data_IF_062384405382
#
_entry.id   IF_062384405382
#
_cell.length_a   1.000
_cell.length_b   1.000
_cell.length_c   1.000
_cell.angle_alpha   90.00
_cell.angle_beta   90.00
_cell.angle_gamma   90.00
#
_symmetry.space_group_name_H-M   'P 1'
#
loop_
_entity.id
_entity.type
_entity.pdbx_description
1 polymer ?
#
# COMPACT_ATOMS: atom_id res chain seq x y z
N UNK A 1 0.50 -23.45 11.87
CA UNK A 1 0.71 -22.18 13.06
C UNK A 1 1.59 -21.22 11.73
N UNK A 2 0.51 -20.50 11.83
CA UNK A 2 1.33 -19.30 11.63
C UNK A 2 -0.31 -18.12 10.89
N UNK A 3 -1.24 -18.18 11.38
CA UNK A 3 -2.65 -17.54 11.38
C UNK A 3 -2.35 -16.15 12.25
N UNK A 4 -1.59 -16.11 12.89
CA UNK A 4 -1.69 -15.12 13.69
C UNK A 4 -1.05 -13.98 12.96
N UNK A 5 0.42 -14.57 12.36
CA UNK A 5 0.86 -13.36 12.10
C UNK A 5 0.67 -12.86 10.38
N UNK A 6 -0.65 -13.67 9.95
CA UNK A 6 -1.64 -12.75 8.56
C UNK A 6 -2.70 -12.17 9.41
N UNK A 7 -3.11 -12.07 10.38
CA UNK A 7 -4.07 -11.37 11.17
C UNK A 7 -3.38 -10.07 11.59
N UNK A 8 -2.05 -10.32 12.23
CA UNK A 8 -0.96 -8.68 12.43
C UNK A 8 -0.72 -7.94 11.31
N UNK A 9 -0.60 -8.78 10.13
CA UNK A 9 -0.29 -7.94 8.63
C UNK A 9 -1.61 -7.05 8.10
N UNK A 10 -2.44 -8.03 8.07
CA UNK A 10 -3.88 -6.95 7.65
C UNK A 10 -3.91 -6.15 8.21
N UNK A 11 -3.69 -6.22 9.86
CA UNK A 11 -4.16 -4.88 10.79
C UNK A 11 -3.31 -3.99 10.40
N UNK A 12 -1.95 -4.12 10.23
CA UNK A 12 -0.84 -3.06 9.83
C UNK A 12 -1.48 -1.46 9.02
N UNK A 13 -0.52 -0.13 9.14
CA UNK A 13 -1.10 0.62 8.93
C UNK A 13 -0.64 1.17 7.36
N UNK A 14 -1.19 1.65 6.89
CA UNK A 14 -1.31 2.13 5.06
C UNK A 14 -1.64 3.43 5.41
N UNK A 15 -0.79 4.19 4.62
CA UNK A 15 -1.16 5.70 4.19
C UNK A 15 -1.82 6.12 3.36
N UNK A 16 -3.30 6.88 3.38
CA UNK A 16 -3.35 7.22 2.19
C UNK A 16 -3.21 8.42 1.94
N UNK A 17 -2.97 8.96 0.44
CA UNK A 17 -3.22 10.25 -0.11
C UNK A 17 -4.41 10.39 -0.82
N UNK A 18 -4.53 11.74 -0.66
CA UNK A 18 -5.59 12.35 -2.03
C UNK A 18 -4.69 12.59 -3.56
N UNK A 19 -5.32 12.39 -4.43
CA UNK A 19 -5.36 12.72 -5.52
C UNK A 19 -4.32 13.74 -6.15
N UNK A 20 -3.83 14.51 -5.22
CA UNK A 20 -3.02 15.71 -5.21
C UNK A 20 -1.66 15.27 -4.38
N UNK A 21 -1.39 13.95 -3.64
CA UNK A 21 -0.53 13.36 -3.35
C UNK A 21 -0.40 13.81 -1.63
N UNK A 22 -1.35 14.67 -1.14
CA UNK A 22 -1.34 14.74 -0.07
C UNK A 22 -1.75 14.02 0.97
N UNK A 23 -1.30 13.52 2.43
CA UNK A 23 -1.26 12.25 3.61
C UNK A 23 -3.04 12.91 3.86
N UNK A 24 -3.89 12.01 4.02
CA UNK A 24 -5.24 12.68 4.33
C UNK A 24 -5.71 11.11 5.32
N UNK A 25 -5.04 10.01 5.17
CA UNK A 25 -5.85 9.35 6.16
C UNK A 25 -4.59 8.07 6.73
N UNK A 26 -4.75 7.46 7.65
CA UNK A 26 -4.00 6.38 7.88
C UNK A 26 -4.97 5.39 8.17
N UNK A 27 -5.17 3.97 7.14
CA UNK A 27 -5.77 2.77 7.22
C UNK A 27 -5.19 1.80 7.55
N UNK A 28 -5.70 0.34 7.85
CA UNK A 28 -5.43 -0.75 7.78
C UNK A 28 -5.03 -1.42 6.04
N UNK A 29 -4.28 -2.52 6.11
CA UNK A 29 -3.98 -2.84 4.66
C UNK A 29 -5.04 -3.62 4.58
N UNK A 30 -6.15 -4.32 5.16
CA UNK A 30 -7.19 -5.13 4.58
C UNK A 30 -7.76 -4.23 4.29
N UNK A 31 -7.94 -2.69 4.31
CA UNK A 31 -9.00 -1.42 3.82
C UNK A 31 -8.61 -0.91 2.51
N UNK A 32 -6.94 -0.90 2.73
CA UNK A 32 -6.46 -0.38 1.22
C UNK A 32 -6.54 -1.67 0.19
N UNK A 33 -6.37 -2.95 0.21
CA UNK A 33 -6.33 -3.81 -0.66
C UNK A 33 -7.81 -3.88 -1.06
N UNK A 34 -9.35 -3.30 -0.13
CA UNK A 34 -10.65 -3.46 -0.58
C UNK A 34 -10.64 -1.83 -1.65
N UNK A 35 -9.74 -0.92 -1.89
CA UNK A 35 -9.65 -0.15 -2.17
C UNK A 35 -9.03 0.17 -3.67
N UNK A 36 -7.62 -0.35 -3.51
CA UNK A 36 -7.38 -0.60 -4.98
C UNK A 36 -8.05 -1.94 -5.74
N UNK A 37 -8.54 -2.73 -5.40
CA UNK A 37 -9.69 -3.85 -5.93
C UNK A 37 -10.48 -3.12 -6.76
N UNK A 38 -11.26 -2.14 -6.10
CA UNK A 38 -12.42 -1.73 -6.45
C UNK A 38 -11.51 -0.57 -7.37
N UNK A 39 -10.60 -0.24 -8.15
CA UNK A 39 -10.16 0.66 -8.76
C UNK A 39 -10.11 1.71 -8.30
N UNK A 40 -10.24 2.13 -7.00
CA UNK A 40 -10.87 3.34 -6.28
C UNK A 40 -9.46 4.26 -5.59
N UNK A 41 -8.05 3.46 -5.73
CA UNK A 41 -6.85 3.54 -5.40
C UNK A 41 -5.80 2.92 -6.09
N UNK A 42 -4.25 3.81 -6.46
CA UNK A 42 -3.51 3.23 -6.57
C UNK A 42 -2.20 2.93 -5.61
N UNK A 43 -1.39 1.99 -5.51
CA UNK A 43 -0.53 1.79 -4.57
C UNK A 43 1.10 3.21 -5.47
N UNK A 44 1.53 3.93 -4.19
CA UNK A 44 2.89 4.51 -4.60
C UNK A 44 3.85 3.80 -4.11
N UNK A 45 4.69 3.79 -4.76
CA UNK A 45 5.54 3.02 -4.73
C UNK A 45 7.11 3.31 -5.12
N UNK A 46 8.18 3.28 -4.78
CA UNK A 46 9.56 3.64 -5.09
C UNK A 46 10.20 2.46 -5.78
N UNK A 47 10.67 2.87 -6.83
CA UNK A 47 11.09 1.57 -7.81
C UNK A 47 12.55 2.44 -8.37
N UNK A 48 13.73 1.97 -8.07
CA UNK A 48 14.93 2.87 -8.59
C UNK A 48 14.93 4.17 -8.38
N UNK A 49 14.72 4.73 -7.21
CA UNK A 49 14.41 5.81 -6.86
C UNK A 49 13.67 6.99 -7.38
N UNK A 50 12.73 6.62 -8.03
CA UNK A 50 11.50 7.07 -8.59
C UNK A 50 10.19 6.87 -7.82
N UNK A 51 9.51 7.52 -8.00
CA UNK A 51 7.80 7.36 -7.53
C UNK A 51 7.39 6.92 -8.58
N UNK A 52 6.84 5.32 -8.61
CA UNK A 52 5.44 5.02 -9.68
C UNK A 52 4.15 4.77 -9.05
N UNK A 53 3.01 4.36 -9.78
CA UNK A 53 1.87 4.44 -9.32
C UNK A 53 1.80 3.23 -9.90
N UNK A 54 0.68 1.87 -9.07
CA UNK A 54 0.41 1.05 -9.91
C UNK A 54 -0.85 0.70 -9.19
N UNK A 55 -1.84 0.06 -10.44
CA UNK A 55 -3.19 -0.68 -10.07
C UNK A 55 -2.94 -1.67 -9.35
N UNK A 56 -4.09 -2.09 -9.13
CA UNK A 56 -3.87 -3.26 -8.33
C UNK A 56 -3.38 -4.83 -9.12
N UNK A 57 -3.59 -4.54 -10.62
CA UNK A 57 -3.53 -5.74 -11.53
C UNK A 57 -1.65 -5.93 -11.57
N UNK A 58 -1.43 -4.14 -11.75
CA UNK A 58 0.00 -3.86 -12.01
C UNK A 58 0.86 -4.97 -10.81
N UNK A 59 0.73 -4.16 -9.14
CA UNK A 59 0.95 -4.31 -7.92
C UNK A 59 0.89 -5.56 -7.98
N UNK A 60 0.06 -6.44 -8.58
CA UNK A 60 0.14 -7.91 -7.90
C UNK A 60 1.07 -8.71 -8.74
N UNK A 61 1.14 -8.18 -10.58
CA UNK A 61 2.40 -8.68 -11.12
C UNK A 61 4.03 -8.11 -10.73
N UNK A 62 3.62 -6.76 -10.03
CA UNK A 62 5.33 -6.77 -9.87
C UNK A 62 5.60 -7.37 -8.29
N UNK A 63 4.66 -7.35 -7.30
CA UNK A 63 4.52 -7.80 -6.29
C UNK A 63 5.46 -9.80 -6.66
N UNK A 64 4.82 -10.31 -7.27
CA UNK A 64 4.82 -11.90 -8.02
C UNK A 64 6.53 -12.01 -8.75
N UNK A 65 6.73 -10.81 -9.27
CA UNK A 65 8.22 -10.73 -9.95
C UNK A 65 9.43 -10.72 -8.49
N UNK A 66 8.86 -10.13 -8.24
CA UNK A 66 9.76 -9.31 -6.57
C UNK A 66 9.96 -10.99 -5.65
N UNK A 67 8.91 -11.39 -5.96
CA UNK A 67 8.74 -12.47 -4.96
C UNK A 67 9.27 -13.60 -5.21
N UNK A 68 9.69 -13.96 -6.34
CA UNK A 68 10.79 -14.65 -7.37
C UNK A 68 11.83 -14.65 -7.43
N UNK A 69 12.47 -13.07 -7.65
CA UNK A 69 13.65 -12.45 -7.42
C UNK A 69 13.87 -11.62 -6.62
N UNK A 70 14.41 -12.33 -5.30
CA UNK A 70 14.80 -11.34 -4.21
C UNK A 70 16.07 -10.32 -4.68
N UNK A 71 16.89 -10.49 -5.90
CA UNK A 71 17.63 -9.25 -6.16
C UNK A 71 17.09 -8.10 -6.37
N UNK A 72 16.23 -8.38 -7.04
CA UNK A 72 15.48 -6.89 -7.40
C UNK A 72 14.28 -6.64 -6.45
N UNK A 73 14.12 -7.16 -5.70
CA UNK A 73 13.13 -6.92 -4.46
C UNK A 73 13.47 -5.29 -3.56
N UNK A 74 13.19 -4.72 -3.09
CA UNK A 74 13.60 -3.26 -2.30
C UNK A 74 14.37 -3.85 -0.94
N UNK A 75 15.43 -2.84 -1.44
CA UNK A 75 16.40 -2.83 0.53
C UNK A 75 15.51 -2.51 1.35
N UNK A 76 14.54 -2.29 1.26
CA UNK A 76 13.62 -1.70 2.95
C UNK A 76 12.41 -3.27 3.14
N UNK A 77 12.79 -3.23 4.64
CA UNK A 77 11.86 -4.25 5.36
C UNK A 77 10.24 -4.37 4.75
N UNK A 78 10.28 -5.20 4.05
CA UNK A 78 8.53 -5.58 3.59
C UNK A 78 7.80 -6.57 4.06
N UNK A 79 6.43 -5.80 4.55
CA UNK A 79 5.74 -7.32 5.12
C UNK A 79 4.60 -7.73 3.41
N UNK A 80 4.64 -8.97 3.95
CA UNK A 80 3.98 -9.66 2.72
C UNK A 80 2.74 -10.63 3.00
N UNK A 81 1.70 -10.33 2.45
CA UNK A 81 0.48 -11.64 1.97
C UNK A 81 0.59 -12.75 1.27
N UNK A 82 0.59 -13.76 2.01
CA UNK A 82 0.60 -14.91 1.09
C UNK A 82 -0.97 -15.67 0.52
N UNK A 83 -1.02 -15.37 -1.07
CA UNK A 83 -2.53 -15.72 -1.23
C UNK A 83 -2.33 -17.35 -1.65
N UNK A 84 -3.13 -18.09 -2.27
CA UNK A 84 -3.12 -19.61 -2.39
C UNK A 84 -2.41 -19.91 -3.74
N UNK A 85 -2.25 -18.55 -4.59
CA UNK A 85 -1.18 -18.83 -5.78
C UNK A 85 0.16 -18.22 -5.60
N UNK A 86 0.13 -16.82 -5.13
CA UNK A 86 1.15 -16.08 -5.31
C UNK A 86 1.45 -15.49 -3.47
N UNK A 87 2.66 -14.76 -3.57
CA UNK A 87 2.48 -13.87 -2.46
C UNK A 87 2.58 -11.92 -3.29
N UNK A 88 1.99 -11.50 -2.37
CA UNK A 88 1.44 -9.91 -2.44
C UNK A 88 2.27 -9.01 -1.33
N UNK A 89 3.16 -8.09 -2.12
CA UNK A 89 3.86 -6.88 -1.16
C UNK A 89 2.50 -6.35 -0.54
N UNK A 90 2.96 -5.80 0.74
CA UNK A 90 1.73 -5.02 1.50
C UNK A 90 1.93 -3.71 1.49
N UNK A 91 1.12 -3.02 0.33
CA UNK A 91 1.49 -1.54 0.09
C UNK A 91 1.55 -0.82 1.37
N UNK A 92 2.42 0.15 1.28
CA UNK A 92 2.64 1.39 2.65
C UNK A 92 1.86 2.44 2.70
N UNK A 93 1.96 2.77 0.75
CA UNK A 93 1.11 4.00 0.92
C UNK A 93 -0.04 3.75 -0.48
N UNK A 94 -1.15 4.61 -0.78
CA UNK A 94 -2.41 4.18 -1.49
C UNK A 94 -2.59 6.12 -1.57
N UNK A 95 -3.02 6.10 -3.10
CA UNK A 95 -3.68 7.15 -3.49
C UNK A 95 -4.48 6.94 -4.03
N UNK A 96 -5.80 7.71 -3.54
CA UNK A 96 -7.11 7.94 -4.38
C UNK A 96 -7.10 8.61 -5.48
N UNK A 97 -7.78 8.29 -6.21
CA UNK A 97 -8.01 8.77 -7.88
C UNK A 97 -8.46 9.88 -8.15
N UNK A 98 -10.21 9.79 -7.35
CA UNK A 98 -11.12 10.82 -7.35
C UNK A 98 -11.26 11.84 -6.26
N UNK A 99 -10.68 11.58 -4.88
CA UNK A 99 -10.94 12.03 -3.68
C UNK A 99 -9.38 13.98 -3.65
N UNK A 100 -10.85 14.73 -3.67
CA UNK A 100 -9.68 16.05 -4.52
C UNK A 100 -9.31 16.59 -2.84
N UNK A 101 -10.40 16.94 -1.61
CA UNK A 101 -10.54 16.94 -0.40
C UNK A 101 -9.09 17.20 0.26
N UNK A 102 -8.48 18.41 0.40
CA UNK A 102 -7.28 19.26 0.98
C UNK A 102 -7.69 18.30 3.00
N UNK A 103 -6.49 18.36 3.31
CA UNK A 103 -6.68 18.48 4.79
C UNK A 103 -6.96 19.81 5.10
N UNK A 104 -8.26 20.37 5.64
CA UNK A 104 -8.17 21.43 6.69
C UNK A 104 -7.38 21.28 7.57
N UNK A 105 -6.49 21.95 7.92
CA UNK A 105 -5.73 22.12 8.97
C UNK A 105 -6.42 22.86 10.16
N UNK A 106 -7.30 21.98 10.76
CA UNK A 106 -7.61 22.38 12.23
C UNK A 106 -6.40 22.15 12.89
N UNK A 107 -5.01 23.14 12.94
CA UNK A 107 -4.09 23.06 13.48
C UNK A 107 -4.56 22.68 15.27
N UNK A 108 -4.20 21.45 15.57
CA UNK A 108 -4.47 20.91 16.64
C UNK A 108 -2.76 20.80 17.47
N UNK A 109 -2.90 21.74 17.91
CA UNK A 109 -1.72 21.70 18.60
C UNK A 109 -1.93 21.07 19.91
N UNK A 110 -1.25 19.94 19.87
CA UNK A 110 -0.97 18.71 21.13
C UNK A 110 -0.02 19.09 21.59
N UNK A 111 0.69 18.78 23.00
CA UNK A 111 1.64 19.46 23.67
C UNK A 111 2.08 18.10 23.90
#
# INVERSE_FOLDING_TARGET
MNEDASGRVLSSSVLVLNRFYMAVHVISVRRAFVLLYRDLAEVVHIENGQYANYDFAAWCEISQFASLEPEFADTDPCDWIRTVKFSIQVPRVVRLLTYDRVPRHSMRFNR
#
